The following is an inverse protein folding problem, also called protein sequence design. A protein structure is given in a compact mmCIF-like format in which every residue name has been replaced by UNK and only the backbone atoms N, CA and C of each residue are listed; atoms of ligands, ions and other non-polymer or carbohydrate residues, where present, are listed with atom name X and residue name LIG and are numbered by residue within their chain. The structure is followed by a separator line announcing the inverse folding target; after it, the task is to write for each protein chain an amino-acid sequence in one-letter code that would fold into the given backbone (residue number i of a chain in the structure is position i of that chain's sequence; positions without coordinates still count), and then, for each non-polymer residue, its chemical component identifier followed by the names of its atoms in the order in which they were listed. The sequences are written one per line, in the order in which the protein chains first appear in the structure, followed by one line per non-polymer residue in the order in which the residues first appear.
data_IF_345108330418
#
_entry.id   IF_345108330418
#
_cell.length_a   1.000
_cell.length_b   1.000
_cell.length_c   1.000
_cell.angle_alpha   90.00
_cell.angle_beta   90.00
_cell.angle_gamma   90.00
#
_symmetry.space_group_name_H-M   'P 1'
#
loop_
_entity.id
_entity.type
_entity.pdbx_description
1 polymer ?
#
# COMPACT_ATOMS: atom_id res chain seq x y z
N UNK A 1 -0.67 4.00 8.28
CA UNK A 1 0.97 3.91 8.33
C UNK A 1 1.81 5.09 8.02
N UNK A 2 1.41 5.69 6.92
CA UNK A 2 1.96 7.04 6.39
C UNK A 2 2.61 7.74 7.46
N UNK A 3 1.43 8.60 8.52
CA UNK A 3 2.39 9.19 9.31
C UNK A 3 3.46 8.59 9.98
N UNK A 4 3.31 7.63 10.19
CA UNK A 4 3.70 6.74 11.17
C UNK A 4 5.56 6.11 10.50
N UNK A 5 5.18 5.89 9.29
CA UNK A 5 6.21 5.61 8.17
C UNK A 5 6.92 7.02 8.06
N UNK A 6 6.50 8.00 7.90
CA UNK A 6 7.44 9.26 7.72
C UNK A 6 8.23 9.98 8.83
N UNK A 7 7.50 9.63 9.70
CA UNK A 7 8.02 9.77 11.01
C UNK A 7 9.22 9.06 11.60
N UNK A 8 9.24 7.44 10.89
CA UNK A 8 10.62 6.71 11.10
C UNK A 8 11.89 7.16 10.11
N UNK A 9 11.45 7.69 8.63
CA UNK A 9 11.98 7.72 8.07
C UNK A 9 12.67 9.01 8.28
N UNK A 10 11.88 10.15 8.84
CA UNK A 10 12.29 11.63 9.59
C UNK A 10 13.50 11.03 10.23
N UNK A 11 13.48 10.38 11.49
CA UNK A 11 14.65 9.54 12.18
C UNK A 11 15.73 9.49 11.98
N UNK A 12 15.67 8.31 11.10
CA UNK A 12 16.58 7.60 10.08
C UNK A 12 17.20 8.13 9.21
N UNK A 13 16.66 9.53 8.50
CA UNK A 13 17.54 10.20 7.31
C UNK A 13 17.98 11.43 7.75
N UNK A 14 17.58 11.66 8.56
CA UNK A 14 17.67 13.49 9.46
C UNK A 14 17.18 14.26 8.37
N UNK A 15 16.00 13.83 7.46
CA UNK A 15 16.01 14.57 6.68
C UNK A 15 14.10 14.84 6.33
N UNK A 16 13.92 16.15 6.83
CA UNK A 16 12.24 16.34 6.71
C UNK A 16 11.64 16.49 5.19
N UNK A 17 12.60 16.13 4.10
CA UNK A 17 12.63 15.93 2.72
C UNK A 17 11.86 14.28 2.48
N UNK A 18 13.06 13.70 2.80
CA UNK A 18 12.54 12.08 2.30
C UNK A 18 11.91 11.58 3.80
N UNK A 19 11.75 12.37 4.86
CA UNK A 19 10.39 12.26 5.31
C UNK A 19 8.65 12.26 4.92
N UNK A 20 8.69 13.48 3.99
CA UNK A 20 7.38 13.73 3.75
C UNK A 20 7.19 12.87 2.54
N UNK A 21 8.04 12.73 1.66
CA UNK A 21 8.03 11.76 0.52
C UNK A 21 7.88 10.06 0.43
N UNK A 22 8.53 9.41 2.29
CA UNK A 22 8.19 8.29 2.85
C UNK A 22 6.40 8.55 3.00
N UNK A 23 6.46 9.48 4.01
CA UNK A 23 4.74 9.51 4.81
C UNK A 23 3.64 9.60 3.82
N UNK A 24 3.90 10.50 2.74
CA UNK A 24 3.29 10.40 1.82
C UNK A 24 3.00 9.56 0.52
N UNK A 25 3.71 8.73 0.18
CA UNK A 25 3.74 7.83 -0.80
C UNK A 25 3.32 6.02 0.24
N UNK A 26 3.48 5.58 1.52
CA UNK A 26 3.12 5.14 2.02
C UNK A 26 1.62 5.17 2.53
N UNK A 27 1.24 7.01 2.57
CA UNK A 27 -0.44 7.04 2.78
C UNK A 27 -1.03 6.35 1.39
N UNK A 28 -0.73 7.29 0.48
CA UNK A 28 -1.24 6.75 -0.55
C UNK A 28 -1.42 5.07 -1.15
N UNK A 29 0.09 4.68 -0.80
CA UNK A 29 -0.01 3.10 -1.19
C UNK A 29 -0.91 2.39 -0.15
N UNK A 30 -1.04 2.47 0.79
CA UNK A 30 -1.95 1.46 1.49
C UNK A 30 -3.10 1.88 1.49
N UNK A 31 -3.72 2.94 1.16
CA UNK A 31 -5.03 3.53 1.14
C UNK A 31 -5.56 2.54 -0.59
N UNK A 32 -4.46 2.55 -1.30
CA UNK A 32 -5.63 2.47 -2.88
C UNK A 32 -5.12 0.53 -2.59
N UNK A 33 -3.94 0.12 -2.08
CA UNK A 33 -3.77 -1.19 -1.86
C UNK A 33 -5.02 -1.81 -0.85
N UNK A 34 -5.32 -1.08 -0.06
CA UNK A 34 -6.50 -1.56 0.81
C UNK A 34 -7.59 -1.67 0.23
N UNK A 35 -8.05 -0.43 -0.28
CA UNK A 35 -9.14 -0.81 -1.56
C UNK A 35 -8.88 -1.56 -2.30
N UNK A 36 -8.30 -1.73 -3.69
CA UNK A 36 -7.89 -2.79 -4.43
C UNK A 36 -8.38 -4.45 -3.93
N UNK A 37 -7.39 -4.72 -2.87
CA UNK A 37 -7.86 -5.80 -1.75
C UNK A 37 -9.07 -6.14 -1.40
N UNK A 38 -9.90 -5.09 -0.39
CA UNK A 38 -11.04 -5.21 -0.52
C UNK A 38 -12.31 -5.12 -1.53
N UNK A 39 -12.17 -5.30 -3.12
CA UNK A 39 -12.89 -5.21 -4.23
C UNK A 39 -12.47 -6.78 -4.45
N UNK A 40 -12.08 -7.60 -4.12
CA UNK A 40 -11.10 -8.88 -4.01
C UNK A 40 -12.51 -9.67 -3.99
N UNK A 41 -13.04 -10.18 -2.56
CA UNK A 41 -14.41 -10.30 -1.89
C UNK A 41 -15.12 -10.17 -3.19
N UNK A 42 -15.93 -9.40 -3.18
CA UNK A 42 -16.46 -8.68 -4.17
C UNK A 42 -16.62 -8.86 -5.89
N UNK A 43 -15.36 -9.16 -6.25
CA UNK A 43 -15.54 -9.85 -7.87
C UNK A 43 -15.68 -11.09 -7.73
N UNK A 44 -15.29 -12.08 -6.39
CA UNK A 44 -15.34 -13.50 -6.09
C UNK A 44 -16.80 -13.37 -6.23
N UNK A 45 -17.72 -12.86 -5.27
CA UNK A 45 -19.64 -12.82 -5.13
C UNK A 45 -20.00 -12.75 -6.48
N UNK A 46 -19.04 -11.92 -7.41
CA UNK A 46 -20.04 -11.62 -8.90
C UNK A 46 -19.71 -12.29 -9.73
N UNK A 47 -18.70 -13.46 -9.32
CA UNK A 47 -18.26 -14.56 -10.49
C UNK A 47 -18.75 -15.74 -9.85
N UNK A 48 -19.87 -15.87 -8.83
CA UNK A 48 -20.49 -16.70 -7.99
C UNK A 48 -19.21 -17.77 -7.74
N UNK A 49 -18.58 -17.29 -6.98
CA UNK A 49 -17.73 -18.00 -6.06
C UNK A 49 -17.47 -17.76 -4.38
N UNK A 50 -16.95 -18.35 -3.69
CA UNK A 50 -17.06 -18.00 -2.43
C UNK A 50 -16.05 -17.00 -2.18
N UNK A 51 -16.91 -15.91 -1.73
CA UNK A 51 -15.97 -14.55 -0.91
C UNK A 51 -15.05 -14.92 -0.52
N UNK A 52 -14.80 -16.00 0.63
CA UNK A 52 -13.98 -16.17 1.91
C UNK A 52 -12.67 -16.91 0.93
N UNK A 53 -12.42 -16.98 -0.15
CA UNK A 53 -11.43 -17.37 -0.87
C UNK A 53 -10.57 -16.30 -0.89
N UNK A 54 -11.59 -14.56 -1.05
CA UNK A 54 -11.06 -13.30 -1.80
C UNK A 54 -10.35 -12.57 -0.32
N UNK A 55 -11.29 -13.03 0.83
CA UNK A 55 -11.20 -12.10 2.43
C UNK A 55 -9.94 -13.15 2.89
N UNK A 56 -9.17 -14.05 2.70
CA UNK A 56 -7.91 -14.84 3.18
C UNK A 56 -7.00 -14.77 2.22
N UNK A 57 -5.88 -15.05 2.31
CA UNK A 57 -4.37 -15.04 1.83
C UNK A 57 -4.40 -14.10 0.58
N UNK A 58 -5.11 -14.19 -0.27
CA UNK A 58 -5.27 -13.64 -1.70
C UNK A 58 -5.24 -12.02 -1.54
N UNK A 59 -6.21 -12.13 -0.57
CA UNK A 59 -6.51 -10.61 -0.18
C UNK A 59 -5.14 -9.91 0.36
N UNK A 60 -4.46 -10.42 1.17
CA UNK A 60 -3.34 -10.00 1.63
C UNK A 60 -2.11 -9.82 0.62
N UNK A 61 -1.85 -10.64 0.14
CA UNK A 61 -0.83 -10.81 -1.04
C UNK A 61 -1.29 -9.92 -2.03
N UNK A 62 -2.17 -9.83 -2.26
CA UNK A 62 -2.84 -8.39 -3.61
C UNK A 62 -2.28 -7.34 -2.46
N UNK A 63 -2.78 -6.93 -1.35
CA UNK A 63 -2.66 -5.62 -0.73
C UNK A 63 -0.62 -5.98 -1.17
N UNK A 64 -0.10 -6.61 -0.64
CA UNK A 64 1.47 -6.37 -0.30
C UNK A 64 2.33 -6.21 -2.09
N UNK A 65 1.85 -7.02 -2.84
CA UNK A 65 2.13 -6.50 -3.66
C UNK A 65 1.54 -5.03 -4.80
N UNK A 66 0.47 -5.18 -4.83
CA UNK A 66 0.43 -3.74 -4.96
C UNK A 66 0.82 -2.41 -4.34
N UNK A 67 0.94 -2.87 -2.94
CA UNK A 67 1.56 -1.51 -1.95
C UNK A 67 3.19 -1.27 -2.06
N UNK A 68 3.73 -2.74 -2.49
CA UNK A 68 5.54 -2.50 -3.11
C UNK A 68 5.38 -1.88 -4.19
N UNK A 69 4.86 -1.80 -5.39
CA UNK A 69 4.71 -1.57 -6.50
C UNK A 69 4.35 -0.21 -7.05
N UNK A 70 3.67 0.51 -5.43
CA UNK A 70 3.30 2.21 -5.32
C UNK A 70 4.48 2.41 -4.67
N UNK A 71 4.91 1.70 -3.95
CA UNK A 71 6.63 2.46 -2.89
C UNK A 71 7.54 2.62 -4.31
N UNK A 72 7.76 1.54 -5.27
CA UNK A 72 8.74 1.81 -5.93
C UNK A 72 8.31 2.96 -6.81
N UNK A 73 7.12 3.35 -7.57
CA UNK A 73 6.58 4.08 -8.09
C UNK A 73 7.08 5.15 -7.93
N UNK A 74 6.52 5.70 -6.51
CA UNK A 74 6.80 6.91 -6.05
C UNK A 74 8.52 7.13 -5.37
N UNK A 75 8.93 5.60 -4.98
CA UNK A 75 10.53 6.37 -4.73
C UNK A 75 11.48 6.38 -6.10
N UNK A 76 11.30 5.98 -7.65
CA UNK A 76 11.77 6.43 -8.65
C UNK A 76 11.01 7.52 -9.27
N UNK A 77 9.93 8.32 -8.69
CA UNK A 77 9.42 9.50 -9.09
C UNK A 77 9.98 10.95 -8.63
N UNK A 78 10.51 10.46 -7.24
CA UNK A 78 10.50 11.54 -6.34
C UNK A 78 12.26 11.18 -5.68
N UNK A 79 12.45 10.08 -5.55
CA UNK A 79 14.07 9.75 -5.54
C UNK A 79 14.85 9.71 -6.72
N UNK A 80 15.49 10.96 -7.40
CA UNK A 80 16.00 10.75 -8.55
C UNK A 80 17.52 10.75 -8.57
#
# INVERSE_FOLDING_TARGET
MGIMGGLGAILISKSMEIGLVVGLSLLVASTIASALASLLPIIFKLLGKDPALGSGPLATALQDVTSVVIYFLFATTFIR
#
